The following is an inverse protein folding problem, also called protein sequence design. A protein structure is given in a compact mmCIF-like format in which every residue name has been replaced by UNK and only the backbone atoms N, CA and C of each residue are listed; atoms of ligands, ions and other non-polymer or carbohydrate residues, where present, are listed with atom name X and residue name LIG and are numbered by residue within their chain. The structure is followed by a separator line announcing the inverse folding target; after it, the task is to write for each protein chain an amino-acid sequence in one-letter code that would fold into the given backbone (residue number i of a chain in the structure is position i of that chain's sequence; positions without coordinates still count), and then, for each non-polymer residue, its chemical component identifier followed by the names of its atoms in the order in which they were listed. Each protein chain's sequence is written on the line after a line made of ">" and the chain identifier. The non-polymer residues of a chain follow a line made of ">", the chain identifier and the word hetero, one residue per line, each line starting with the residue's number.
data_IF_314723074046
#
_entry.id   IF_314723074046
#
_cell.length_a   1.000
_cell.length_b   1.000
_cell.length_c   1.000
_cell.angle_alpha   90.00
_cell.angle_beta   90.00
_cell.angle_gamma   90.00
#
_symmetry.space_group_name_H-M   'P 1'
#
loop_
_entity.id
_entity.type
_entity.pdbx_description
1 polymer ?
#
# COMPACT_ATOMS: atom_id res chain seq x y z
N UNK A 1 23.61 55.91 57.11
CA UNK A 1 24.56 54.69 56.22
C UNK A 1 23.86 54.03 55.93
N UNK A 2 23.71 54.07 54.75
CA UNK A 2 22.69 52.73 54.08
C UNK A 2 23.42 51.47 53.60
N UNK A 3 23.00 50.57 54.49
CA UNK A 3 23.16 49.25 54.14
C UNK A 3 22.33 48.67 52.94
N UNK A 4 22.54 48.50 51.94
CA UNK A 4 22.24 47.92 50.59
C UNK A 4 22.12 46.40 50.84
N UNK A 5 20.98 46.10 50.94
CA UNK A 5 20.52 44.44 50.80
C UNK A 5 20.96 44.21 49.02
N UNK A 6 21.55 43.28 48.50
CA UNK A 6 21.64 42.65 47.22
C UNK A 6 20.47 41.80 47.08
N UNK A 7 19.73 41.19 47.21
CA UNK A 7 18.75 40.71 46.66
C UNK A 7 18.98 40.00 45.15
N UNK A 8 19.42 38.72 45.29
CA UNK A 8 19.93 38.36 44.25
C UNK A 8 18.96 37.52 43.60
N UNK A 9 18.49 37.65 42.60
CA UNK A 9 17.50 36.76 42.01
C UNK A 9 18.05 35.88 40.78
N UNK A 10 17.79 34.92 41.56
CA UNK A 10 18.21 33.72 40.91
C UNK A 10 17.02 33.57 39.44
N UNK A 11 17.05 33.44 38.74
CA UNK A 11 16.31 33.27 37.37
C UNK A 11 16.62 32.40 37.50
N UNK A 12 15.46 30.99 37.55
CA UNK A 12 15.52 29.91 36.94
C UNK A 12 14.85 29.83 35.60
N UNK A 13 15.44 29.73 35.02
CA UNK A 13 15.10 29.71 32.86
C UNK A 13 14.75 28.46 33.48
N UNK A 14 12.99 27.98 33.65
CA UNK A 14 12.48 26.94 33.15
C UNK A 14 12.67 26.69 31.53
N UNK A 15 13.42 25.89 31.37
CA UNK A 15 13.84 25.21 29.81
C UNK A 15 12.03 24.92 29.76
N UNK A 16 11.54 25.67 29.02
CA UNK A 16 10.45 25.54 28.04
C UNK A 16 10.69 24.10 27.40
N UNK A 17 10.36 23.16 27.76
CA UNK A 17 10.03 21.51 26.90
C UNK A 17 9.04 22.27 25.84
N UNK A 18 10.21 22.18 24.47
CA UNK A 18 8.47 22.28 23.47
C UNK A 18 8.19 20.82 23.16
N UNK A 19 7.09 20.90 24.45
CA UNK A 19 6.25 19.41 23.65
C UNK A 19 5.75 19.19 22.87
N UNK A 20 6.27 18.96 21.45
CA UNK A 20 6.10 17.81 20.42
C UNK A 20 6.30 16.92 20.34
N UNK A 21 5.45 16.23 21.20
CA UNK A 21 5.20 14.33 21.34
C UNK A 21 5.41 13.89 20.05
N UNK A 22 5.93 14.37 19.17
CA UNK A 22 5.26 14.22 17.64
C UNK A 22 6.92 13.89 16.75
N UNK A 23 6.97 12.62 16.68
CA UNK A 23 8.40 12.54 15.46
C UNK A 23 8.07 12.60 14.14
N UNK A 24 8.45 13.76 13.55
CA UNK A 24 8.15 13.79 11.96
C UNK A 24 9.29 12.65 11.06
N UNK A 25 8.69 12.17 9.90
CA UNK A 25 9.42 11.83 9.23
C UNK A 25 8.72 11.53 7.37
N UNK A 26 9.69 12.14 6.87
CA UNK A 26 9.60 12.26 5.23
C UNK A 26 9.90 11.16 4.41
N UNK A 27 9.26 10.41 3.84
CA UNK A 27 9.20 8.94 3.23
C UNK A 27 9.01 9.49 1.33
N UNK A 28 10.05 8.56 0.97
CA UNK A 28 10.49 8.97 -0.62
C UNK A 28 10.24 7.45 -1.10
N UNK A 29 9.29 7.12 -2.32
CA UNK A 29 9.36 5.48 -3.28
C UNK A 29 9.65 6.30 -4.62
N UNK A 30 10.89 5.67 -5.52
CA UNK A 30 11.14 5.99 -6.96
C UNK A 30 11.71 4.73 -7.69
N UNK A 31 10.61 4.62 -8.47
CA UNK A 31 11.10 3.24 -9.43
C UNK A 31 11.79 4.55 -10.43
N UNK A 32 13.24 4.09 -10.14
CA UNK A 32 14.57 4.82 -11.29
C UNK A 32 14.67 4.32 -12.44
N UNK A 33 13.66 3.30 -12.93
CA UNK A 33 14.13 2.80 -14.09
C UNK A 33 15.73 2.23 -14.40
N UNK A 34 15.13 0.75 -14.59
CA UNK A 34 16.79 -0.02 -14.76
C UNK A 34 17.78 0.61 -15.94
N UNK A 35 18.93 1.07 -15.43
CA UNK A 35 20.07 1.21 -16.99
C UNK A 35 19.77 0.17 -17.79
N UNK A 36 19.60 -1.36 -17.63
CA UNK A 36 19.43 -2.32 -18.64
C UNK A 36 18.10 -2.71 -18.99
N UNK A 37 16.91 -1.41 -18.98
CA UNK A 37 16.37 -1.22 -20.18
C UNK A 37 16.69 -0.80 -21.58
N UNK A 38 18.44 0.11 -21.87
CA UNK A 38 18.80 0.78 -22.41
C UNK A 38 17.70 1.33 -23.23
N UNK A 39 17.05 2.75 -22.10
CA UNK A 39 16.40 3.41 -23.05
C UNK A 39 17.24 4.30 -24.09
N UNK A 40 16.69 5.03 -25.06
CA UNK A 40 17.42 6.03 -25.96
C UNK A 40 17.76 7.02 -25.19
N UNK A 41 18.67 8.13 -25.33
CA UNK A 41 19.50 9.26 -25.26
C UNK A 41 18.30 10.40 -25.86
N UNK A 42 18.32 11.48 -25.90
CA UNK A 42 19.16 12.18 -24.72
C UNK A 42 17.99 12.04 -23.27
N UNK A 43 16.81 11.36 -23.30
CA UNK A 43 16.37 11.77 -21.73
C UNK A 43 16.11 10.49 -21.20
N UNK A 44 17.10 9.19 -22.02
CA UNK A 44 17.17 7.97 -21.57
C UNK A 44 18.62 7.66 -20.57
N UNK A 45 19.49 8.85 -21.17
CA UNK A 45 20.73 8.48 -20.71
C UNK A 45 21.30 8.66 -19.18
N UNK A 46 21.77 7.58 -18.75
CA UNK A 46 22.09 7.30 -17.42
C UNK A 46 22.98 8.41 -16.94
N UNK A 47 23.78 8.76 -17.60
CA UNK A 47 24.82 10.02 -17.28
C UNK A 47 24.46 10.77 -16.59
N UNK A 48 23.08 11.65 -17.39
CA UNK A 48 22.35 12.64 -16.38
C UNK A 48 21.15 12.59 -15.69
N UNK A 49 20.33 10.93 -15.69
CA UNK A 49 19.50 10.71 -14.67
C UNK A 49 19.58 10.58 -13.45
N UNK A 50 21.12 9.63 -13.33
CA UNK A 50 21.91 9.78 -11.90
C UNK A 50 21.71 11.41 -11.03
N UNK A 51 22.06 12.48 -11.59
CA UNK A 51 22.35 13.41 -11.05
C UNK A 51 20.59 14.17 -11.06
N UNK A 52 19.96 14.07 -12.09
CA UNK A 52 18.55 14.54 -11.48
C UNK A 52 17.89 13.37 -10.74
N UNK A 53 18.11 12.22 -10.17
CA UNK A 53 18.12 11.82 -9.25
C UNK A 53 18.06 12.08 -7.52
N UNK A 54 19.34 12.57 -7.36
CA UNK A 54 20.35 12.96 -6.37
C UNK A 54 19.63 14.54 -6.18
N UNK A 55 19.47 15.80 -7.39
CA UNK A 55 18.68 16.84 -7.50
C UNK A 55 17.24 16.34 -6.57
N UNK A 56 16.63 15.73 -7.03
CA UNK A 56 15.38 15.49 -6.56
C UNK A 56 15.77 14.74 -5.11
N UNK A 57 16.31 13.78 -4.30
CA UNK A 57 16.75 13.52 -3.24
C UNK A 57 16.73 14.62 -2.23
N UNK A 58 17.59 15.93 -2.71
CA UNK A 58 18.13 16.90 -2.10
C UNK A 58 16.99 17.74 -2.38
N UNK A 59 16.25 18.11 -3.41
CA UNK A 59 14.77 19.31 -2.78
C UNK A 59 13.83 18.58 -1.51
N UNK A 60 13.98 17.06 -2.15
CA UNK A 60 12.48 16.39 -1.11
C UNK A 60 13.40 16.61 0.17
N UNK A 61 14.81 16.20 0.49
CA UNK A 61 15.15 16.04 1.45
C UNK A 61 14.86 14.91 2.70
N UNK A 62 14.10 13.05 1.89
CA UNK A 62 13.25 12.52 3.01
C UNK A 62 14.27 12.03 3.85
N UNK A 63 13.42 11.51 4.97
CA UNK A 63 14.05 10.66 6.11
C UNK A 63 14.78 9.50 5.21
N UNK A 64 14.15 8.88 4.69
CA UNK A 64 14.24 7.62 3.79
C UNK A 64 13.42 7.35 2.51
N UNK A 65 14.05 6.42 1.77
CA UNK A 65 13.70 6.59 0.51
C UNK A 65 13.88 5.31 -0.45
N UNK A 66 13.08 4.71 -0.57
CA UNK A 66 13.30 3.53 -1.56
C UNK A 66 13.15 3.59 -2.59
N UNK A 67 14.13 2.71 -3.51
CA UNK A 67 14.48 2.76 -5.28
C UNK A 67 14.03 1.51 -5.48
N UNK A 68 13.62 1.41 -6.57
CA UNK A 68 13.20 -0.40 -7.29
C UNK A 68 13.95 -0.06 -8.37
N UNK A 69 13.80 -1.15 -9.45
CA UNK A 69 14.63 -1.70 -10.78
C UNK A 69 15.94 -1.12 -11.05
N UNK A 70 16.77 -0.91 -9.65
CA UNK A 70 18.47 -0.43 -9.35
C UNK A 70 19.01 -1.20 -9.60
N UNK A 71 19.42 -1.22 -11.12
CA UNK A 71 20.74 -2.40 -11.70
C UNK A 71 22.15 -2.00 -10.80
N UNK A 72 23.00 -3.12 -10.76
CA UNK A 72 24.01 -3.48 -10.06
C UNK A 72 24.62 -2.12 -10.50
N UNK A 73 24.92 -1.41 -11.48
CA UNK A 73 26.00 -0.41 -11.86
C UNK A 73 25.26 1.01 -11.15
N UNK A 74 23.69 1.08 -10.81
CA UNK A 74 22.84 1.69 -10.74
C UNK A 74 23.02 2.32 -9.21
N UNK A 75 23.33 1.04 -8.45
CA UNK A 75 23.24 0.86 -6.61
C UNK A 75 24.70 1.10 -6.53
N UNK A 76 26.18 0.62 -7.24
CA UNK A 76 27.47 1.22 -7.01
C UNK A 76 27.66 2.83 -7.16
N UNK A 77 26.71 3.37 -8.18
CA UNK A 77 26.53 5.12 -7.98
C UNK A 77 25.75 5.31 -7.10
N UNK A 78 24.73 5.10 -6.61
CA UNK A 78 23.50 6.06 -5.74
C UNK A 78 24.35 5.63 -4.24
N UNK A 79 25.16 4.56 -3.83
CA UNK A 79 25.86 3.89 -2.97
C UNK A 79 26.70 4.84 -2.49
N UNK A 80 27.34 5.23 -3.48
CA UNK A 80 28.77 6.62 -3.73
C UNK A 80 28.02 7.76 -3.51
N UNK A 81 26.77 8.12 -4.68
CA UNK A 81 26.47 9.07 -4.53
C UNK A 81 25.89 9.81 -3.38
N UNK A 82 25.30 9.21 -2.36
CA UNK A 82 24.36 9.05 -0.92
C UNK A 82 25.24 8.96 0.22
N UNK A 83 26.19 8.22 -0.28
CA UNK A 83 26.84 7.57 1.00
C UNK A 83 27.42 8.47 2.45
N UNK A 84 27.41 9.77 1.61
CA UNK A 84 27.88 10.70 3.20
C UNK A 84 26.91 11.09 3.84
N UNK A 85 25.61 10.63 3.78
CA UNK A 85 24.79 11.72 3.89
C UNK A 85 23.03 10.31 4.33
N UNK A 86 23.73 9.09 3.87
CA UNK A 86 22.38 8.12 3.46
C UNK A 86 23.35 6.77 4.10
N UNK A 87 22.87 6.06 4.93
CA UNK A 87 23.10 4.43 5.04
C UNK A 87 22.20 3.61 4.20
N UNK A 88 22.31 2.55 3.65
CA UNK A 88 21.36 1.94 2.90
C UNK A 88 21.07 0.42 3.10
N UNK A 89 20.55 -0.18 3.32
CA UNK A 89 20.19 -1.27 3.32
C UNK A 89 19.37 -2.30 1.59
N UNK A 90 19.53 -3.41 1.36
CA UNK A 90 18.97 -3.89 -0.11
C UNK A 90 19.87 -4.54 -0.79
N UNK A 91 19.79 -5.68 -1.68
CA UNK A 91 20.84 -6.63 -1.95
C UNK A 91 20.08 -6.74 -3.52
N UNK A 92 21.20 -7.77 -4.69
CA UNK A 92 20.73 -8.42 -5.84
C UNK A 92 19.27 -9.39 -5.33
N UNK A 93 18.65 -9.07 -6.11
CA UNK A 93 17.49 -10.40 -6.43
C UNK A 93 17.64 -11.48 -6.73
N UNK A 94 18.98 -11.39 -7.75
CA UNK A 94 19.52 -12.27 -8.67
C UNK A 94 18.52 -12.66 -10.22
N UNK A 95 19.79 -12.72 -10.85
CA UNK A 95 18.83 -13.17 -12.04
C UNK A 95 18.16 -14.43 -12.30
N UNK A 96 16.59 -14.12 -13.36
CA UNK A 96 16.23 -15.35 -13.82
C UNK A 96 16.03 -15.55 -14.80
N UNK A 97 15.80 -16.39 -15.84
CA UNK A 97 15.56 -16.49 -17.34
C UNK A 97 16.14 -15.60 -18.02
N UNK A 98 17.49 -15.28 -17.70
CA UNK A 98 18.12 -13.83 -18.54
C UNK A 98 17.77 -12.76 -18.47
N UNK A 99 17.08 -12.30 -17.36
CA UNK A 99 16.73 -11.39 -16.75
C UNK A 99 17.37 -11.17 -15.58
N UNK A 100 18.24 -9.80 -15.41
CA UNK A 100 19.30 -9.58 -14.75
C UNK A 100 18.13 -9.21 -13.32
N UNK A 101 19.26 -9.20 -12.41
CA UNK A 101 18.35 -9.26 -11.01
C UNK A 101 18.18 -7.19 -10.94
N UNK A 102 16.99 -7.02 -9.85
CA UNK A 102 16.79 -5.67 -9.48
C UNK A 102 17.04 -5.52 -8.04
N UNK A 103 17.36 -4.45 -7.50
CA UNK A 103 17.71 -4.38 -6.64
C UNK A 103 16.73 -3.42 -5.81
N UNK A 104 15.86 -3.54 -4.64
CA UNK A 104 14.74 -2.71 -4.27
C UNK A 104 15.55 -2.16 -3.46
N UNK A 105 16.08 -1.05 -2.99
CA UNK A 105 17.26 -0.27 -1.80
C UNK A 105 16.12 0.26 -0.84
N UNK A 106 16.76 0.38 0.03
CA UNK A 106 15.75 1.66 1.04
C UNK A 106 17.30 2.79 1.45
N UNK A 107 17.46 3.70 1.39
CA UNK A 107 18.37 4.90 1.58
C UNK A 107 17.49 5.24 3.49
N UNK A 108 18.56 5.75 4.14
CA UNK A 108 18.09 6.54 4.98
C UNK A 108 19.18 7.46 5.88
N UNK A 109 18.88 8.63 6.44
CA UNK A 109 19.62 9.55 6.65
C UNK A 109 20.28 9.04 8.35
N UNK A 110 21.71 8.48 8.35
CA UNK A 110 22.33 7.89 9.12
C UNK A 110 22.11 8.96 10.52
N UNK A 111 21.94 9.96 10.62
CA UNK A 111 22.55 10.46 11.59
C UNK A 111 21.24 10.86 12.90
N UNK A 112 20.10 10.39 12.02
CA UNK A 112 18.27 10.32 12.19
C UNK A 112 17.78 9.71 12.92
N UNK A 113 18.50 8.26 11.95
CA UNK A 113 18.01 6.93 12.44
C UNK A 113 18.46 6.13 12.24
N UNK A 114 18.67 5.21 13.59
CA UNK A 114 19.73 4.56 13.96
C UNK A 114 18.39 2.96 13.37
N UNK A 115 19.71 2.29 12.19
CA UNK A 115 19.14 1.09 11.98
C UNK A 115 19.37 -0.01 13.18
N UNK A 116 18.16 -0.74 13.46
CA UNK A 116 17.83 -1.56 15.18
C UNK A 116 18.07 -3.12 14.05
N UNK A 117 17.86 -3.50 13.30
CA UNK A 117 17.90 -4.56 12.17
C UNK A 117 17.04 -4.58 11.08
N UNK A 118 17.41 -4.79 10.20
CA UNK A 118 16.98 -5.07 8.61
C UNK A 118 17.55 -7.12 8.03
N UNK A 119 16.03 -7.60 7.12
CA UNK A 119 16.63 -8.08 6.17
C UNK A 119 15.93 -8.13 4.62
N UNK A 120 16.16 -9.08 3.72
CA UNK A 120 15.19 -8.83 2.50
C UNK A 120 15.11 -10.18 2.37
N UNK A 121 13.70 -10.29 1.70
CA UNK A 121 12.72 -11.47 1.59
C UNK A 121 12.70 -12.04 0.17
N UNK A 122 12.48 -12.86 -0.57
CA UNK A 122 11.94 -13.11 -1.76
C UNK A 122 10.46 -13.42 -1.52
N UNK A 123 9.71 -12.81 -3.06
CA UNK A 123 8.08 -12.92 -2.78
C UNK A 123 7.95 -14.39 -3.90
N UNK A 124 8.03 -15.13 -2.75
CA UNK A 124 7.90 -16.50 -3.15
C UNK A 124 7.20 -17.75 -1.69
N UNK A 125 7.22 -18.90 -2.17
CA UNK A 125 6.86 -19.76 -1.47
C UNK A 125 7.75 -19.75 -0.22
N UNK A 126 8.81 -19.78 -0.01
CA UNK A 126 10.02 -19.90 0.46
C UNK A 126 10.71 -18.41 0.50
N UNK A 127 10.03 -17.69 1.15
CA UNK A 127 10.80 -16.23 1.55
C UNK A 127 12.46 -15.92 1.88
N UNK A 128 13.14 -16.86 2.09
CA UNK A 128 14.41 -16.91 2.40
C UNK A 128 15.39 -17.63 1.33
N UNK A 129 15.14 -17.45 0.32
CA UNK A 129 15.51 -18.16 -0.91
C UNK A 129 15.24 -17.64 -2.26
N UNK A 130 15.89 -16.80 -3.65
CA UNK A 130 15.35 -16.65 -4.81
C UNK A 130 14.35 -18.00 -5.09
N UNK A 131 12.87 -16.98 -5.21
CA UNK A 131 12.11 -17.88 -5.96
C UNK A 131 11.25 -17.02 -7.09
N UNK A 132 10.60 -17.58 -8.05
CA UNK A 132 9.66 -17.50 -9.02
C UNK A 132 8.29 -18.23 -9.48
N UNK A 133 7.52 -18.17 -8.19
CA UNK A 133 6.56 -19.10 -8.36
C UNK A 133 4.94 -18.07 -9.07
N UNK A 134 3.91 -18.88 -9.34
CA UNK A 134 3.01 -18.31 -9.28
C UNK A 134 3.00 -17.49 -10.94
N UNK A 135 3.76 -18.16 -11.84
CA UNK A 135 4.50 -17.46 -12.96
C UNK A 135 4.89 -16.41 -13.22
N UNK A 136 5.59 -15.84 -12.16
CA UNK A 136 6.82 -14.81 -11.85
C UNK A 136 7.44 -14.79 -13.45
N UNK A 137 8.13 -13.75 -13.65
CA UNK A 137 8.63 -13.57 -15.01
C UNK A 137 10.10 -13.04 -13.99
N UNK A 138 10.59 -12.13 -12.99
CA UNK A 138 11.15 -11.85 -12.31
C UNK A 138 11.37 -12.26 -10.95
N UNK A 139 12.38 -12.61 -10.41
CA UNK A 139 12.72 -12.69 -8.44
C UNK A 139 12.12 -11.50 -8.10
N UNK A 140 11.55 -11.40 -7.20
CA UNK A 140 10.72 -10.24 -6.79
C UNK A 140 10.91 -10.19 -5.46
N UNK A 141 11.31 -8.47 -4.76
CA UNK A 141 11.76 -9.11 -3.24
C UNK A 141 11.11 -7.60 -2.50
N UNK A 142 11.24 -7.78 -1.31
CA UNK A 142 10.77 -6.92 -0.42
C UNK A 142 12.39 -6.76 0.39
N UNK A 143 12.55 -5.55 0.66
CA UNK A 143 13.25 -5.03 1.65
C UNK A 143 13.00 -4.88 3.12
N UNK A 144 13.28 -4.67 4.02
CA UNK A 144 13.05 -3.81 5.12
C UNK A 144 13.82 -3.46 6.05
N UNK A 145 13.67 -2.63 7.12
CA UNK A 145 14.72 -2.34 8.47
C UNK A 145 13.58 -1.68 9.63
N UNK A 146 14.18 -2.37 10.58
CA UNK A 146 13.43 -1.69 11.89
C UNK A 146 14.17 -0.28 12.60
N UNK A 147 13.59 1.04 12.69
CA UNK A 147 14.88 2.05 13.13
C UNK A 147 14.14 2.39 14.24
N UNK A 148 15.15 3.35 14.71
CA UNK A 148 14.92 4.32 15.93
C UNK A 148 15.43 5.75 15.78
N UNK A 149 14.71 6.48 15.65
CA UNK A 149 14.20 8.24 15.72
C UNK A 149 15.52 8.45 16.42
N UNK A 150 16.72 8.89 16.40
CA UNK A 150 17.58 9.21 17.49
C UNK A 150 17.92 10.24 18.95
N UNK A 151 16.81 11.17 18.11
CA UNK A 151 16.29 11.75 18.76
C UNK A 151 15.35 11.90 20.39
N UNK A 152 14.62 11.32 19.34
CA UNK A 152 12.74 10.73 20.06
C UNK A 152 12.57 9.83 21.36
N UNK A 153 13.62 8.52 20.11
CA UNK A 153 13.25 7.36 20.54
C UNK A 153 11.94 6.55 20.00
N UNK A 154 11.58 6.98 19.09
CA UNK A 154 10.48 6.63 18.14
C UNK A 154 11.10 5.64 17.08
N UNK A 155 10.25 4.31 17.13
CA UNK A 155 10.36 3.32 16.45
C UNK A 155 9.42 3.00 15.58
N UNK A 156 10.35 2.62 14.05
CA UNK A 156 9.21 2.59 12.84
C UNK A 156 9.93 1.29 11.98
N UNK A 157 8.95 0.71 11.29
CA UNK A 157 9.75 -0.44 10.18
C UNK A 157 9.01 -0.44 9.19
N UNK A 158 10.18 0.13 8.84
CA UNK A 158 9.89 0.76 6.72
C UNK A 158 10.16 -0.24 5.76
N UNK A 159 9.23 -0.71 4.95
CA UNK A 159 8.95 -1.78 3.51
C UNK A 159 9.42 -1.32 2.08
N UNK A 160 10.42 -1.89 1.22
CA UNK A 160 10.36 -1.03 0.50
C UNK A 160 10.30 -2.06 -0.58
N UNK A 161 9.09 -2.31 -2.01
CA UNK A 161 9.25 -3.19 -2.83
C UNK A 161 9.20 -3.23 -4.01
N UNK A 162 8.73 -4.01 -4.89
CA UNK A 162 9.34 -4.29 -6.21
C UNK A 162 7.80 -5.30 -7.00
N UNK A 163 6.74 -5.13 -6.86
CA UNK A 163 5.80 -6.04 -7.29
C UNK A 163 5.61 -6.85 -8.39
N UNK A 164 5.62 -7.89 -8.72
CA UNK A 164 5.34 -8.57 -9.91
C UNK A 164 4.59 -8.07 -11.43
N UNK A 165 5.13 -8.38 -12.34
CA UNK A 165 4.71 -6.93 -13.57
C UNK A 165 3.10 -6.90 -13.88
N UNK A 166 2.49 -5.59 -13.82
CA UNK A 166 1.41 -5.63 -14.52
C UNK A 166 0.47 -6.93 -15.24
N UNK A 167 -0.30 -7.30 -14.76
CA UNK A 167 -1.44 -8.57 -15.12
C UNK A 167 -1.11 -9.97 -14.35
N UNK A 168 0.11 -10.19 -13.81
CA UNK A 168 -0.31 -11.44 -13.05
C UNK A 168 -0.67 -11.02 -11.64
N UNK A 169 -1.57 -11.32 -11.85
CA UNK A 169 -2.34 -10.55 -10.68
C UNK A 169 -2.19 -11.50 -9.38
N UNK A 170 -2.22 -13.18 -9.81
CA UNK A 170 -1.76 -14.41 -8.65
C UNK A 170 -0.87 -13.74 -7.74
N UNK A 171 0.70 -13.36 -8.85
CA UNK A 171 2.23 -13.30 -7.84
C UNK A 171 1.95 -11.97 -7.19
N UNK A 172 1.00 -10.85 -7.32
CA UNK A 172 0.85 -9.82 -6.84
C UNK A 172 -0.01 -10.22 -5.75
N UNK A 173 -1.05 -10.80 -5.50
CA UNK A 173 -1.64 -11.04 -4.04
C UNK A 173 -0.66 -11.96 -3.29
N UNK A 174 0.14 -13.09 -3.83
CA UNK A 174 0.50 -14.19 -2.90
C UNK A 174 2.43 -13.24 -3.06
N UNK A 175 2.63 -12.12 -3.21
CA UNK A 175 3.52 -11.32 -2.70
C UNK A 175 2.99 -10.67 -1.49
N UNK A 176 1.95 -9.96 -1.75
CA UNK A 176 0.89 -9.06 -0.77
C UNK A 176 1.20 -10.15 0.60
N UNK A 177 0.80 -11.38 0.69
CA UNK A 177 0.86 -12.46 1.42
C UNK A 177 2.03 -12.29 2.23
N UNK A 178 3.19 -12.49 1.55
CA UNK A 178 4.21 -12.72 2.09
C UNK A 178 4.90 -11.59 2.63
N UNK A 179 4.52 -10.41 2.34
CA UNK A 179 5.23 -8.93 2.78
C UNK A 179 4.34 -8.94 3.93
N UNK A 180 3.16 -9.19 4.08
CA UNK A 180 2.42 -8.92 5.37
C UNK A 180 2.83 -10.04 6.25
N UNK A 181 2.86 -11.22 6.23
CA UNK A 181 3.52 -12.26 7.17
C UNK A 181 5.07 -11.51 7.54
N UNK A 182 5.46 -11.43 6.66
CA UNK A 182 6.91 -10.59 7.00
C UNK A 182 6.77 -9.49 8.40
N UNK A 183 6.18 -8.53 7.66
CA UNK A 183 5.20 -7.26 8.73
C UNK A 183 5.34 -8.08 10.43
N UNK A 184 4.37 -8.80 10.16
CA UNK A 184 3.93 -9.52 11.46
C UNK A 184 4.95 -10.17 11.93
N UNK A 185 5.85 -10.72 11.70
CA UNK A 185 7.20 -10.99 12.16
C UNK A 185 8.24 -10.04 12.96
N UNK A 186 9.03 -9.63 11.71
CA UNK A 186 9.85 -8.52 11.80
C UNK A 186 9.36 -7.12 12.73
N UNK A 187 7.81 -6.57 12.58
CA UNK A 187 8.17 -5.36 13.14
C UNK A 187 7.81 -5.75 14.51
N UNK A 188 7.70 -5.17 15.59
CA UNK A 188 7.34 -4.98 17.08
C UNK A 188 5.68 -3.70 16.81
N UNK A 189 4.49 -4.36 16.71
CA UNK A 189 3.55 -3.88 16.60
C UNK A 189 2.74 -3.18 17.70
N UNK A 190 3.40 -3.47 18.76
CA UNK A 190 3.07 -2.66 20.35
C UNK A 190 3.98 -1.54 20.38
N UNK A 191 4.74 -0.75 19.68
CA UNK A 191 5.66 0.09 19.49
C UNK A 191 6.14 0.82 18.08
N UNK A 192 5.94 0.23 17.09
CA UNK A 192 6.21 0.51 15.52
C UNK A 192 5.53 0.97 14.71
N UNK A 193 5.64 2.20 14.35
CA UNK A 193 4.83 2.47 13.01
C UNK A 193 5.25 2.08 11.78
N UNK A 194 4.51 1.51 11.42
CA UNK A 194 5.01 0.39 9.78
C UNK A 194 4.70 1.31 8.74
N UNK A 195 5.65 1.55 8.02
CA UNK A 195 5.79 2.24 6.26
C UNK A 195 5.57 0.87 5.08
N UNK A 196 4.79 1.46 4.59
CA UNK A 196 5.30 0.34 3.28
C UNK A 196 5.59 1.09 1.87
N UNK A 197 6.01 0.91 1.36
CA UNK A 197 6.50 1.76 0.06
C UNK A 197 7.18 1.14 -0.76
N UNK A 198 6.99 1.75 -2.19
CA UNK A 198 7.45 0.88 -3.51
C UNK A 198 6.35 1.04 -4.57
N UNK A 199 7.18 0.47 -5.95
CA UNK A 199 6.25 -0.01 -7.39
C UNK A 199 5.76 -1.26 -6.65
N UNK A 200 3.94 -0.86 -6.68
CA UNK A 200 3.42 -2.31 -6.30
C UNK A 200 2.56 -2.69 -8.33
N UNK A 201 3.14 -2.08 -9.02
CA UNK A 201 2.31 -2.32 -10.35
C UNK A 201 0.80 -3.02 -10.58
N UNK A 202 0.55 -2.32 -9.19
CA UNK A 202 -1.31 -2.54 -8.96
C UNK A 202 -1.76 -1.64 -8.41
N UNK A 203 -3.21 -0.72 -8.96
CA UNK A 203 -3.66 0.12 -8.94
C UNK A 203 -4.01 -0.18 -7.01
N UNK A 204 -4.84 1.38 -6.50
CA UNK A 204 -5.47 0.71 -5.18
C UNK A 204 -6.54 0.23 -5.33
N UNK A 205 -7.32 -0.38 -6.38
CA UNK A 205 -8.88 -0.94 -6.29
C UNK A 205 -8.29 -2.71 -6.72
N UNK A 206 -7.07 -2.77 -6.82
CA UNK A 206 -6.40 -4.21 -7.01
C UNK A 206 -6.71 -5.04 -5.50
N UNK A 207 -6.79 -6.30 -6.38
CA UNK A 207 -7.05 -7.19 -5.20
C UNK A 207 -5.42 -7.43 -4.37
N UNK A 208 -5.04 -7.39 -4.72
CA UNK A 208 -3.15 -7.22 -3.86
C UNK A 208 -2.92 -5.83 -3.10
N UNK A 209 -3.58 -5.39 -3.30
CA UNK A 209 -3.71 -3.83 -2.79
C UNK A 209 -4.91 -3.82 -1.72
N UNK A 210 -5.65 -4.45 -1.70
CA UNK A 210 -7.00 -3.99 -1.17
C UNK A 210 -6.57 -5.06 0.05
N UNK A 211 -5.79 -5.96 -0.14
CA UNK A 211 -5.47 -7.55 0.48
C UNK A 211 -4.28 -6.08 1.95
N UNK A 212 -3.44 -5.34 1.41
CA UNK A 212 -2.25 -4.99 2.09
C UNK A 212 -3.43 -3.38 3.05
N UNK A 213 -4.15 -2.76 1.95
CA UNK A 213 -4.91 -1.94 2.99
C UNK A 213 -6.42 -2.16 3.42
N UNK A 214 -7.02 -2.87 3.47
CA UNK A 214 -8.52 -3.34 3.75
C UNK A 214 -8.15 -4.33 5.23
N UNK A 215 -7.52 -5.40 4.56
CA UNK A 215 -7.69 -6.29 5.89
C UNK A 215 -7.01 -6.34 6.75
N UNK A 216 -7.38 -7.35 7.91
CA UNK A 216 -6.81 -7.40 9.37
C UNK A 216 -5.09 -8.42 8.88
N UNK A 217 -3.98 -8.83 9.24
CA UNK A 217 -4.08 -7.77 10.75
C UNK A 217 -3.58 -6.40 10.58
N UNK A 218 -3.02 -6.06 9.31
CA UNK A 218 -2.41 -4.86 9.42
C UNK A 218 -3.02 -3.82 8.46
N UNK A 219 -4.66 -3.31 8.50
CA UNK A 219 -4.59 -2.52 7.42
C UNK A 219 -4.25 -0.87 7.18
N UNK A 220 -3.50 -0.97 6.33
CA UNK A 220 -2.18 0.00 5.95
C UNK A 220 -3.48 0.97 5.07
N UNK A 221 -2.63 2.15 5.65
CA UNK A 221 -3.47 3.64 4.94
C UNK A 221 -2.43 4.14 4.01
N UNK A 222 -3.50 4.78 2.75
CA UNK A 222 -2.73 5.37 1.92
C UNK A 222 -2.24 6.98 2.19
N UNK A 223 -0.83 7.65 1.81
CA UNK A 223 -0.98 8.96 2.11
C UNK A 223 -1.41 9.69 0.94
N UNK A 224 -1.29 9.82 0.08
CA UNK A 224 -1.95 9.94 -1.22
C UNK A 224 -3.96 10.08 -0.75
N UNK A 225 -3.89 11.15 -0.07
CA UNK A 225 -5.40 11.23 0.57
C UNK A 225 -6.62 12.66 -0.72
N UNK A 226 -5.44 13.03 -1.53
CA UNK A 226 -6.51 13.63 -2.38
C UNK A 226 -6.91 12.94 -4.02
N UNK A 227 -7.27 13.89 -4.82
CA UNK A 227 -7.61 12.97 -6.14
C UNK A 227 -7.27 13.51 -7.03
N UNK A 228 -6.63 14.49 -7.28
CA UNK A 228 -6.13 15.66 -8.33
C UNK A 228 -4.44 15.22 -8.20
N UNK A 229 -4.10 14.23 -7.71
CA UNK A 229 -2.31 14.31 -8.13
C UNK A 229 -2.17 13.48 -9.32
N UNK A 230 -2.90 13.20 -9.77
CA UNK A 230 -2.41 12.30 -11.40
C UNK A 230 -1.90 11.01 -11.19
N UNK A 231 -1.61 10.50 -11.92
CA UNK A 231 -0.97 9.12 -12.11
C UNK A 231 0.61 9.04 -12.27
N UNK A 232 1.04 8.27 -11.21
CA UNK A 232 2.54 7.85 -10.47
C UNK A 232 3.29 6.96 -12.14
N UNK A 233 2.44 6.04 -13.04
CA UNK A 233 3.29 5.54 -14.14
C UNK A 233 3.13 6.40 -15.27
N UNK A 234 3.82 6.47 -16.32
CA UNK A 234 4.24 7.88 -16.67
C UNK A 234 4.74 7.13 -18.57
N UNK A 235 4.93 5.87 -18.56
CA UNK A 235 5.49 4.97 -19.62
C UNK A 235 6.62 5.18 -20.24
N UNK A 236 7.49 6.17 -20.10
CA UNK A 236 8.52 7.34 -20.61
C UNK A 236 8.98 8.76 -20.10
N UNK A 237 10.39 8.88 -20.55
CA UNK A 237 11.00 9.48 -20.07
C UNK A 237 10.42 11.15 -20.59
N UNK A 238 9.63 10.93 -21.20
CA UNK A 238 9.19 12.29 -22.25
C UNK A 238 8.14 12.77 -22.33
N UNK A 239 7.38 11.58 -21.69
CA UNK A 239 5.69 12.35 -21.42
C UNK A 239 5.60 13.50 -20.54
N UNK A 240 4.73 14.34 -20.71
CA UNK A 240 4.54 15.09 -19.05
C UNK A 240 3.52 14.66 -18.02
N UNK A 241 3.02 15.30 -16.83
CA UNK A 241 2.21 14.93 -15.61
C UNK A 241 1.01 14.55 -16.41
N UNK A 242 0.60 15.23 -17.69
CA UNK A 242 -0.70 14.96 -17.75
C UNK A 242 -0.99 13.58 -18.65
N UNK A 243 0.06 13.44 -18.72
CA UNK A 243 0.03 11.48 -19.57
C UNK A 243 0.37 10.73 -18.47
N UNK A 244 0.67 10.93 -17.69
CA UNK A 244 0.83 9.93 -16.28
C UNK A 244 -0.50 8.96 -15.84
N UNK A 245 -0.90 7.81 -15.70
CA UNK A 245 -1.91 7.43 -15.57
C UNK A 245 -1.95 6.19 -14.75
N UNK A 246 -2.98 5.84 -13.58
CA UNK A 246 -2.40 4.70 -12.33
C UNK A 246 -1.61 5.15 -11.48
N UNK A 247 -1.98 5.14 -10.20
CA UNK A 247 -1.13 5.37 -8.92
C UNK A 247 -1.02 3.89 -8.80
N UNK A 248 0.44 3.26 -9.26
CA UNK A 248 0.91 2.15 -8.56
C UNK A 248 2.38 1.83 -7.98
N UNK A 249 2.87 3.33 -7.67
CA UNK A 249 3.78 3.64 -6.33
C UNK A 249 3.61 4.52 -5.24
N UNK A 250 3.13 3.71 -4.26
CA UNK A 250 2.58 3.85 -2.99
C UNK A 250 3.42 4.38 -1.90
N UNK A 251 3.07 4.91 -0.89
CA UNK A 251 3.51 5.13 0.58
C UNK A 251 2.27 4.82 1.28
N UNK A 252 2.34 3.57 1.93
CA UNK A 252 1.35 2.87 2.90
C UNK A 252 1.82 3.68 4.53
N UNK A 253 1.11 3.48 5.23
CA UNK A 253 1.23 3.18 6.77
C UNK A 253 0.30 2.45 7.80
N UNK A 254 0.68 2.51 8.36
CA UNK A 254 0.01 1.77 9.80
C UNK A 254 0.53 2.21 11.39
N UNK A 255 -0.41 2.56 11.85
CA UNK A 255 0.23 2.78 13.55
C UNK A 255 -1.21 2.07 14.12
N UNK A 256 -0.77 1.28 15.33
CA UNK A 256 -2.01 0.61 16.00
C UNK A 256 -2.11 2.42 16.88
N UNK A 257 -3.53 2.63 17.27
CA UNK A 257 -3.97 3.51 17.80
C UNK A 257 -3.97 3.54 19.43
N UNK A 258 -3.61 2.33 19.58
CA UNK A 258 -3.28 2.40 21.36
C UNK A 258 -1.75 2.47 21.47
N UNK A 259 -0.82 2.76 20.37
CA UNK A 259 0.05 3.32 20.59
C UNK A 259 1.12 4.57 19.77
N UNK A 260 0.27 5.13 18.66
CA UNK A 260 0.72 6.10 18.31
C UNK A 260 -0.48 6.63 17.16
N UNK A 261 -0.88 8.10 17.22
CA UNK A 261 -1.39 8.66 15.68
C UNK A 261 -0.48 8.73 14.76
N UNK A 262 -0.95 8.65 13.50
CA UNK A 262 0.16 9.05 12.66
C UNK A 262 -1.07 10.33 11.97
N UNK A 263 -0.24 11.44 11.34
CA UNK A 263 -0.85 12.71 10.79
C UNK A 263 -0.06 12.52 9.92
N UNK A 264 -0.80 12.79 8.37
CA UNK A 264 -0.14 13.15 7.08
C UNK A 264 -0.37 14.50 6.84
N UNK A 265 1.02 14.85 6.88
CA UNK A 265 1.17 16.52 6.27
C UNK A 265 0.65 16.72 5.34
N UNK A 266 1.45 15.86 4.51
CA UNK A 266 1.80 16.10 3.21
C UNK A 266 1.98 14.68 1.96
N UNK A 267 1.72 14.31 1.08
CA UNK A 267 1.95 13.50 0.25
C UNK A 267 1.41 14.12 -0.93
N UNK A 268 2.82 13.93 -1.69
CA UNK A 268 2.45 14.01 -3.65
C UNK A 268 3.20 13.18 -4.56
N UNK A 269 2.67 12.96 -5.85
CA UNK A 269 2.93 12.49 -6.74
C UNK A 269 3.65 13.49 -7.60
N UNK A 270 5.17 13.42 -7.71
CA UNK A 270 6.08 14.33 -8.17
C UNK A 270 6.78 13.95 -9.42
N UNK A 271 6.80 14.83 -10.34
CA UNK A 271 7.12 14.23 -12.18
C UNK A 271 7.84 15.54 -12.61
N UNK A 272 9.50 15.48 -12.18
CA UNK A 272 9.93 17.40 -12.45
C UNK A 272 10.54 16.67 -13.82
N UNK A 273 10.41 17.93 -14.63
CA UNK A 273 10.68 18.41 -15.70
C UNK A 273 12.54 18.68 -15.96
N UNK A 274 13.12 18.39 -16.36
CA UNK A 274 14.43 18.43 -16.88
C UNK A 274 14.57 19.16 -18.58
N UNK A 275 14.09 20.07 -18.62
CA UNK A 275 14.40 20.55 -20.44
C UNK A 275 13.82 19.82 -20.92
N UNK A 276 12.50 19.53 -21.18
CA UNK A 276 11.92 18.78 -21.35
C UNK A 276 11.84 16.70 -21.40
N UNK A 277 12.89 16.51 -19.92
CA UNK A 277 13.19 15.14 -19.71
C UNK A 277 12.55 15.10 -18.55
N UNK A 278 12.19 13.41 -18.17
CA UNK A 278 11.64 13.23 -16.77
C UNK A 278 12.97 12.13 -16.73
N UNK A 279 13.18 11.90 -14.94
CA UNK A 279 14.36 10.83 -14.82
C UNK A 279 13.63 9.42 -14.70
N UNK A 280 12.88 9.05 -15.07
CA UNK A 280 12.15 8.22 -14.50
C UNK A 280 10.99 7.66 -15.88
N UNK A 281 10.51 6.53 -16.49
CA UNK A 281 9.26 6.06 -17.28
C UNK A 281 8.07 6.33 -15.54
N UNK A 282 8.43 6.43 -14.32
CA UNK A 282 7.63 7.14 -13.16
C UNK A 282 7.92 8.37 -12.88
N UNK A 283 6.68 9.09 -11.95
CA UNK A 283 6.96 9.61 -11.10
C UNK A 283 7.14 9.21 -9.27
N UNK A 284 8.24 10.00 -8.96
CA UNK A 284 8.28 9.64 -7.88
C UNK A 284 6.88 10.15 -6.64
N UNK A 285 6.98 9.14 -5.59
CA UNK A 285 6.18 9.75 -4.71
C UNK A 285 6.08 9.92 -2.76
N UNK A 286 6.14 11.10 -2.75
CA UNK A 286 6.72 11.25 -1.13
C UNK A 286 5.52 11.60 -0.20
N UNK A 287 6.15 11.33 0.90
CA UNK A 287 4.62 11.55 1.83
C UNK A 287 6.30 12.16 3.37
N UNK A 288 5.40 13.06 4.24
CA UNK A 288 5.35 13.61 5.11
C UNK A 288 4.31 13.60 6.31
N UNK A 289 4.86 12.58 7.62
CA UNK A 289 3.92 12.25 8.45
C UNK A 289 4.59 12.57 10.11
N UNK A 290 3.55 12.79 10.84
CA UNK A 290 3.91 13.36 12.33
C UNK A 290 3.47 11.57 13.04
N UNK A 291 4.47 11.26 13.20
CA UNK A 291 3.89 10.34 14.60
C UNK A 291 3.92 10.81 15.89
N UNK A 292 2.97 10.11 16.44
CA UNK A 292 2.37 10.87 18.12
C UNK A 292 1.24 11.76 17.54
N UNK A 293 1.10 12.66 18.60
CA UNK A 293 -0.41 13.56 18.96
C UNK A 293 0.30 14.73 18.28
N UNK A 294 -0.08 15.27 17.02
CA UNK A 294 0.61 16.86 16.73
C UNK A 294 0.09 17.76 17.37
N UNK A 295 0.56 18.72 17.87
CA UNK A 295 0.53 20.12 18.64
C UNK A 295 -0.56 20.96 18.29
N UNK A 296 -1.28 20.77 16.79
CA UNK A 296 -2.10 21.31 15.88
C UNK A 296 -3.34 20.95 15.12
N UNK A 297 -4.27 20.83 15.43
CA UNK A 297 -5.33 19.88 14.33
C UNK A 297 -5.74 20.38 12.78
N UNK A 298 -4.45 20.19 12.11
CA UNK A 298 -4.35 20.45 10.93
C UNK A 298 -3.84 19.14 10.12
N UNK A 299 -4.33 17.87 10.60
CA UNK A 299 -3.88 16.85 9.90
C UNK A 299 -4.82 16.36 8.56
N UNK A 300 -4.25 16.24 7.49
CA UNK A 300 -5.29 15.25 6.24
C UNK A 300 -5.51 14.21 6.91
N UNK A 301 -6.65 13.78 8.01
CA UNK A 301 -7.31 12.49 7.92
C UNK A 301 -7.90 12.14 7.11
N UNK A 302 -6.82 10.70 6.67
CA UNK A 302 -7.76 9.71 5.70
C UNK A 302 -9.09 9.60 5.74
N UNK A 303 -10.05 9.68 4.66
CA UNK A 303 -11.47 9.81 5.18
C UNK A 303 -11.59 8.51 5.69
N UNK A 304 -12.91 8.61 6.54
CA UNK A 304 -13.50 7.68 7.46
C UNK A 304 -13.81 6.31 6.98
N UNK A 305 -12.74 4.96 6.23
CA UNK A 305 -13.22 4.05 5.92
C UNK A 305 -13.76 3.16 6.71
N UNK A 306 -14.73 3.77 7.40
CA UNK A 306 -15.67 3.03 8.65
C UNK A 306 -16.34 2.13 7.86
N UNK A 307 -16.73 0.69 7.66
CA UNK A 307 -17.71 -0.15 7.07
C UNK A 307 -19.03 0.63 7.71
N UNK A 308 -20.13 0.44 6.51
CA UNK A 308 -21.54 0.65 6.60
C UNK A 308 -21.95 -0.11 7.02
N UNK A 309 -22.95 -0.34 8.03
CA UNK A 309 -23.79 -1.42 9.15
C UNK A 309 -24.49 -2.10 7.91
N UNK A 310 -23.81 -3.42 7.62
CA UNK A 310 -24.59 -4.28 6.30
C UNK A 310 -23.94 -4.09 5.29
N UNK A 311 -22.80 -3.32 5.42
CA UNK A 311 -22.19 -3.49 3.97
C UNK A 311 -20.22 -3.21 3.85
N UNK A 312 -19.23 -3.65 2.93
CA UNK A 312 -18.32 -3.69 3.28
C UNK A 312 -17.18 -2.17 3.61
N UNK A 313 -16.01 -2.03 4.15
CA UNK A 313 -15.58 -0.72 4.06
C UNK A 313 -15.46 0.02 2.27
N UNK A 314 -15.87 1.05 2.60
CA UNK A 314 -16.00 1.81 1.05
C UNK A 314 -14.66 2.00 0.22
N UNK A 315 -14.73 1.42 -0.92
CA UNK A 315 -13.12 1.88 -1.77
C UNK A 315 -13.65 3.06 -2.56
N UNK A 316 -12.04 4.16 -1.92
CA UNK A 316 -12.33 5.59 -2.84
C UNK A 316 -11.97 5.28 -4.57
N UNK A 317 -12.55 6.06 -5.26
CA UNK A 317 -12.33 5.87 -6.52
C UNK A 317 -11.83 4.79 -7.26
N UNK A 318 -12.83 3.94 -6.95
CA UNK A 318 -13.30 2.79 -7.45
C UNK A 318 -14.29 2.25 -8.39
N UNK A 319 -14.74 2.23 -9.44
CA UNK A 319 -16.11 1.54 -10.24
C UNK A 319 -15.80 0.18 -9.90
N UNK A 320 -16.55 -0.81 -9.78
CA UNK A 320 -17.10 -2.16 -9.80
C UNK A 320 -17.18 -2.41 -11.27
N UNK A 321 -16.68 -3.39 -11.89
CA UNK A 321 -17.29 -4.53 -13.42
C UNK A 321 -18.38 -4.95 -12.69
N UNK A 322 -19.33 -5.64 -13.62
CA UNK A 322 -20.16 -6.77 -13.47
C UNK A 322 -21.54 -5.88 -13.63
N UNK A 323 -22.46 -6.88 -14.24
CA UNK A 323 -23.95 -6.33 -14.48
C UNK A 323 -24.85 -5.56 -13.63
N UNK A 324 -25.00 -4.53 -13.99
CA UNK A 324 -25.70 -3.76 -12.96
C UNK A 324 -27.21 -4.00 -12.99
N UNK A 325 -27.55 -4.11 -11.86
CA UNK A 325 -29.04 -4.77 -11.85
C UNK A 325 -30.08 -3.85 -11.39
N UNK A 326 -29.63 -2.41 -10.65
CA UNK A 326 -30.36 -1.56 -11.11
C UNK A 326 -29.72 0.51 -10.66
N UNK A 327 -30.29 0.92 -11.29
CA UNK A 327 -29.74 2.46 -11.42
C UNK A 327 -30.86 3.21 -10.15
N UNK A 328 -30.49 3.89 -8.80
CA UNK A 328 -31.22 4.13 -8.11
C UNK A 328 -30.30 5.68 -7.80
N UNK A 329 -31.23 6.77 -7.33
CA UNK A 329 -30.79 7.94 -6.71
C UNK A 329 -30.29 7.83 -5.17
N UNK A 330 -29.09 8.51 -4.88
CA UNK A 330 -28.58 8.00 -3.69
C UNK A 330 -27.75 9.57 -3.41
N UNK A 331 -27.61 10.16 -2.15
CA UNK A 331 -26.65 10.97 -1.78
C UNK A 331 -25.89 10.60 -1.01
N UNK A 332 -25.49 9.63 -0.85
CA UNK A 332 -24.71 9.07 0.17
C UNK A 332 -24.33 7.42 0.09
N UNK A 333 -23.19 6.73 0.22
CA UNK A 333 -23.19 5.24 0.44
C UNK A 333 -23.57 4.87 1.04
N UNK A 334 -24.20 5.23 2.21
CA UNK A 334 -25.74 4.45 3.13
C UNK A 334 -26.47 4.31 2.41
N UNK A 335 -27.28 5.59 1.77
CA UNK A 335 -28.00 5.13 0.53
C UNK A 335 -28.01 3.95 -0.29
N UNK A 336 -27.08 3.82 -1.04
CA UNK A 336 -26.58 2.74 -2.01
C UNK A 336 -26.42 1.37 -1.46
N UNK A 337 -25.97 1.19 -0.26
CA UNK A 337 -25.98 -0.01 0.94
C UNK A 337 -27.60 -0.32 1.48
N UNK A 338 -28.22 1.03 1.49
CA UNK A 338 -29.70 0.45 1.58
C UNK A 338 -30.54 -0.30 0.58
N UNK A 339 -30.51 0.60 -0.62
CA UNK A 339 -31.20 0.21 -1.94
C UNK A 339 -30.48 -1.04 -2.16
N UNK A 340 -29.25 -1.31 -1.99
CA UNK A 340 -28.67 -3.02 -2.50
C UNK A 340 -28.55 -3.75 -1.68
N UNK A 341 -29.14 -3.67 -0.24
CA UNK A 341 -29.52 -4.57 0.94
C UNK A 341 -31.04 -5.20 0.94
N UNK A 342 -31.97 -4.19 -0.23
CA UNK A 342 -33.01 -4.64 -0.44
C UNK A 342 -33.11 -5.01 -1.31
N UNK A 343 -32.79 -5.23 -2.75
CA UNK A 343 -32.48 -5.92 -3.76
C UNK A 343 -31.52 -6.95 -4.04
N UNK A 344 -32.83 -8.53 -4.24
CA UNK A 344 -31.76 -9.74 -3.75
C UNK A 344 -30.93 -9.97 -4.52
N UNK A 345 -31.00 -9.53 -6.13
CA UNK A 345 -29.87 -9.63 -6.84
C UNK A 345 -28.77 -9.24 -6.97
N UNK A 346 -28.70 -7.99 -6.22
CA UNK A 346 -27.41 -6.70 -5.63
C UNK A 346 -26.27 -7.48 -4.35
N UNK A 347 -25.30 -7.36 -5.11
CA UNK A 347 -24.25 -7.91 -3.84
C UNK A 347 -23.15 -7.03 -3.96
N UNK A 348 -22.87 -5.75 -4.60
CA UNK A 348 -22.17 -4.30 -4.63
C UNK A 348 -22.41 -3.11 -5.42
N UNK A 349 -22.29 -2.38 -4.93
CA UNK A 349 -22.78 -0.39 -5.74
C UNK A 349 -21.38 0.08 -5.63
N UNK A 350 -22.00 1.02 -6.74
CA UNK A 350 -20.67 2.05 -6.56
C UNK A 350 -21.56 3.48 -6.67
N UNK A 351 -21.04 4.72 -6.35
CA UNK A 351 -22.01 5.62 -6.09
C UNK A 351 -21.05 6.98 -7.17
N UNK A 352 -21.52 7.53 -7.92
CA UNK A 352 -21.25 8.46 -8.82
C UNK A 352 -20.87 9.73 -7.78
N UNK A 353 -20.68 10.70 -8.83
CA UNK A 353 -20.46 12.11 -7.31
C UNK A 353 -21.69 12.58 -8.07
N UNK A 354 -22.17 12.32 -9.09
CA UNK A 354 -23.76 13.28 -9.31
C UNK A 354 -24.59 12.75 -8.44
N UNK A 355 -24.53 11.68 -7.67
CA UNK A 355 -25.17 11.09 -6.93
C UNK A 355 -26.35 9.96 -7.24
N UNK A 356 -25.50 9.13 -8.28
CA UNK A 356 -26.18 8.04 -8.81
C UNK A 356 -25.68 6.74 -8.42
N UNK A 357 -26.45 5.76 -7.86
CA UNK A 357 -25.82 4.48 -6.88
C UNK A 357 -26.38 3.61 -8.43
N UNK A 358 -24.81 3.25 -8.59
CA UNK A 358 -25.60 1.81 -9.79
C UNK A 358 -25.30 0.20 -9.13
N UNK A 359 -26.65 -0.20 -9.16
CA UNK A 359 -26.27 -1.38 -7.69
C UNK A 359 -25.69 -2.73 -8.58
N UNK A 360 -25.19 -3.51 -8.42
CA UNK A 360 -24.10 -4.77 -9.58
C UNK A 360 -24.24 -5.78 -9.00
N UNK A 361 -25.07 -6.64 -9.83
CA UNK A 361 -24.64 -8.29 -9.20
C UNK A 361 -23.84 -9.09 -8.54
N UNK A 362 -22.20 -8.61 -8.76
CA UNK A 362 -21.18 -9.05 -7.86
C UNK A 362 -20.25 -7.45 -7.55
N UNK A 363 -19.04 -7.72 -7.43
CA UNK A 363 -17.90 -7.37 -7.23
C UNK A 363 -17.14 -8.02 -8.61
N UNK A 364 -17.44 -7.27 -9.90
CA UNK A 364 -16.70 -7.64 -10.93
C UNK A 364 -15.26 -7.35 -11.35
N UNK A 365 -14.69 -6.96 -11.77
CA UNK A 365 -13.28 -6.04 -12.27
C UNK A 365 -13.64 -5.00 -11.39
N UNK A 366 -12.89 -4.45 -10.64
CA UNK A 366 -12.33 -3.09 -10.23
C UNK A 366 -11.75 -2.80 -11.39
N UNK A 367 -12.26 -1.13 -11.50
CA UNK A 367 -11.34 -0.01 -12.27
C UNK A 367 -11.48 1.48 -10.95
N UNK A 368 -10.40 1.82 -12.09
CA UNK A 368 -10.14 3.46 -11.22
C UNK A 368 -10.95 3.93 -11.79
N UNK A 369 -11.74 4.88 -10.75
CA UNK A 369 -12.71 6.02 -11.33
C UNK A 369 -12.85 7.07 -10.26
N UNK A 370 -12.24 8.26 -11.02
CA UNK A 370 -12.12 9.31 -10.22
C UNK A 370 -13.56 9.58 -9.28
N UNK A 371 -13.91 10.29 -7.87
CA UNK A 371 -15.08 10.46 -7.35
C UNK A 371 -16.07 9.61 -7.34
N UNK A 372 -15.63 8.22 -8.28
CA UNK A 372 -16.66 7.31 -7.71
C UNK A 372 -16.64 6.38 -6.45
N UNK A 373 -17.17 6.52 -5.70
CA UNK A 373 -16.97 5.28 -4.38
C UNK A 373 -17.91 4.11 -5.00
N UNK A 374 -17.51 2.81 -4.22
CA UNK A 374 -17.46 1.92 -4.39
C UNK A 374 -17.79 0.54 -2.84
N UNK A 375 -18.85 -0.03 -2.63
CA UNK A 375 -18.33 -1.21 -1.48
C UNK A 375 -19.23 -2.25 -1.82
N UNK A 376 -18.98 -3.40 -1.15
CA UNK A 376 -19.63 -4.32 -1.36
C UNK A 376 -20.85 -4.49 -0.32
N UNK A 377 -21.68 -5.41 -0.41
CA UNK A 377 -22.99 -5.74 0.61
C UNK A 377 -22.47 -7.01 1.56
N UNK A 378 -22.87 -6.72 2.36
CA UNK A 378 -22.79 -8.39 3.45
C UNK A 378 -23.75 -9.31 3.63
N UNK A 379 -23.80 -10.02 3.08
CA UNK A 379 -25.07 -11.03 2.52
C UNK A 379 -24.83 -12.40 2.98
N UNK A 380 -23.27 -12.41 3.41
CA UNK A 380 -22.95 -13.73 3.89
C UNK A 380 -22.08 -13.36 5.45
N UNK A 381 -21.76 -14.86 6.38
CA UNK A 381 -21.45 -14.51 7.64
C UNK A 381 -20.02 -13.62 6.96
N UNK A 382 -19.32 -13.38 8.47
CA UNK A 382 -17.68 -12.57 7.82
C UNK A 382 -16.75 -13.79 7.42
N UNK A 383 -16.22 -13.95 6.85
CA UNK A 383 -15.61 -14.93 6.34
C UNK A 383 -14.10 -15.60 7.04
N UNK A 384 -14.53 -16.56 7.71
CA UNK A 384 -13.52 -17.86 8.59
C UNK A 384 -12.13 -17.86 7.84
N UNK A 385 -11.41 -17.78 8.50
CA UNK A 385 -9.62 -17.84 7.72
C UNK A 385 -9.52 -19.45 8.68
N UNK A 386 -9.02 -19.90 7.87
CA UNK A 386 -8.14 -21.18 7.99
C UNK A 386 -9.27 -22.09 8.36
N UNK A 387 -10.42 -21.96 7.83
CA UNK A 387 -11.87 -22.89 7.72
C UNK A 387 -11.90 -23.52 6.87
N UNK A 388 -12.34 -24.19 6.98
CA UNK A 388 -12.71 -26.03 5.54
C UNK A 388 -14.34 -26.27 6.17
N UNK A 389 -15.73 -25.93 5.42
CA UNK A 389 -16.51 -26.09 5.59
C UNK A 389 -17.38 -27.51 4.72
N UNK A 390 -16.99 -28.71 5.48
CA UNK A 390 -17.02 -29.72 5.16
C UNK A 390 -18.51 -30.43 4.33
N UNK A 391 -19.07 -29.56 3.77
CA UNK A 391 -19.88 -29.84 2.72
C UNK A 391 -19.79 -30.31 1.13
N UNK A 392 -20.80 -31.00 0.75
CA UNK A 392 -20.84 -31.49 -0.75
C UNK A 392 -20.23 -30.56 -1.43
N UNK A 393 -19.78 -29.87 -2.07
CA UNK A 393 -19.03 -29.11 -3.54
C UNK A 393 -20.18 -29.26 -4.64
N UNK A 394 -20.88 -28.59 -4.47
CA UNK A 394 -22.03 -28.51 -5.77
C UNK A 394 -21.62 -27.76 -7.16
N UNK A 395 -20.47 -26.82 -6.97
CA UNK A 395 -19.77 -25.92 -7.94
C UNK A 395 -18.71 -25.52 -7.31
N UNK A 396 -18.69 -24.58 -8.58
CA UNK A 396 -16.96 -23.82 -8.39
C UNK A 396 -16.89 -22.52 -9.57
N UNK A 397 -16.53 -21.88 -8.68
CA UNK A 397 -16.16 -20.64 -9.45
C UNK A 397 -14.76 -19.44 -9.50
N UNK A 398 -13.99 -19.38 -10.42
CA UNK A 398 -12.70 -18.31 -10.01
C UNK A 398 -13.27 -17.37 -9.12
N UNK A 399 -12.26 -17.13 -8.62
CA UNK A 399 -12.35 -15.94 -8.06
C UNK A 399 -11.11 -15.49 -7.15
N UNK A 400 -10.81 -13.89 -7.18
CA UNK A 400 -9.58 -13.62 -6.49
C UNK A 400 -9.73 -13.21 -5.15
N UNK A 401 -10.91 -13.13 -4.23
CA UNK A 401 -11.23 -13.10 -3.40
C UNK A 401 -11.64 -13.77 -2.24
N UNK A 402 -11.87 -14.61 -0.89
CA UNK A 402 -12.64 -15.47 -0.13
C UNK A 402 -14.10 -14.35 -0.14
N UNK A 403 -14.19 -13.28 -0.31
CA UNK A 403 -15.17 -12.37 -0.06
C UNK A 403 -16.20 -11.91 -1.31
N UNK A 404 -15.56 -12.26 -2.32
CA UNK A 404 -16.36 -12.06 -3.89
C UNK A 404 -16.98 -13.60 -3.69
N UNK A 405 -16.70 -14.42 -2.94
CA UNK A 405 -17.40 -15.91 -3.46
C UNK A 405 -18.47 -15.56 -2.94
N UNK A 406 -18.96 -14.95 -1.97
CA UNK A 406 -20.66 -14.46 -0.75
C UNK A 406 -21.29 -14.29 -2.56
N UNK A 407 -21.12 -13.54 -3.61
CA UNK A 407 -21.99 -13.05 -4.59
C UNK A 407 -22.27 -14.67 -5.50
N UNK A 408 -21.17 -15.26 -5.90
CA UNK A 408 -20.80 -15.91 -6.69
C UNK A 408 -21.69 -17.25 -5.95
N UNK A 409 -21.55 -17.96 -5.12
CA UNK A 409 -22.65 -18.35 -3.68
C UNK A 409 -24.12 -18.30 -4.39
N UNK A 410 -24.49 -17.03 -3.98
CA UNK A 410 -25.80 -16.26 -4.07
C UNK A 410 -26.41 -16.56 -5.43
N UNK A 411 -25.51 -16.91 -6.87
CA UNK A 411 -26.09 -16.63 -8.20
C UNK A 411 -26.16 -17.98 -8.54
N UNK A 412 -25.76 -18.79 -7.46
CA UNK A 412 -25.42 -20.26 -7.89
C UNK A 412 -27.05 -21.04 -6.84
N UNK A 413 -27.84 -21.82 -7.75
CA UNK A 413 -28.60 -22.20 -7.15
C UNK A 413 -28.72 -23.13 -6.86
N UNK A 414 -28.59 -23.63 -5.32
CA UNK A 414 -28.52 -24.57 -4.11
C UNK A 414 -27.38 -24.17 -3.28
N UNK A 415 -26.57 -22.83 -3.28
CA UNK A 415 -25.54 -22.55 -2.74
C UNK A 415 -25.68 -22.22 -1.07
N UNK A 416 -25.52 -22.46 -0.19
CA UNK A 416 -25.63 -22.23 1.14
C UNK A 416 -24.40 -21.81 1.80
N UNK A 417 -22.99 -22.45 1.18
CA UNK A 417 -21.60 -21.88 2.27
C UNK A 417 -20.80 -21.79 0.53
N UNK A 418 -20.12 -20.95 1.47
CA UNK A 418 -18.31 -21.20 0.22
C UNK A 418 -17.35 -21.84 1.72
N UNK A 419 -16.54 -22.20 0.50
CA UNK A 419 -14.67 -22.15 0.87
C UNK A 419 -14.04 -21.87 -0.17
N UNK A 420 -13.21 -21.19 -0.22
CA UNK A 420 -12.09 -20.43 -0.80
C UNK A 420 -10.81 -20.79 -0.38
N UNK A 421 -10.23 -21.41 -1.65
CA UNK A 421 -8.71 -21.06 -1.58
C UNK A 421 -7.97 -21.41 -2.98
N UNK A 422 -7.06 -21.26 -3.32
CA UNK A 422 -6.15 -21.04 -4.64
C UNK A 422 -6.76 -20.07 -5.62
N UNK A 423 -7.24 -18.82 -5.43
CA UNK A 423 -8.25 -18.11 -6.16
C UNK A 423 -9.54 -18.78 -6.94
N UNK A 424 -10.20 -19.56 -6.00
CA UNK A 424 -11.20 -20.53 -6.06
C UNK A 424 -11.88 -20.39 -5.14
N UNK A 425 -13.49 -20.51 -5.46
CA UNK A 425 -14.67 -20.57 -4.38
C UNK A 425 -15.31 -21.96 -5.08
N UNK A 426 -15.44 -22.77 -3.63
CA UNK A 426 -16.22 -23.90 -3.90
C UNK A 426 -17.50 -23.68 -2.94
N UNK A 427 -18.46 -23.89 -3.88
CA UNK A 427 -19.93 -23.67 -3.71
C UNK A 427 -20.67 -25.19 -3.13
N UNK A 428 -20.98 -24.56 -1.83
CA UNK A 428 -21.61 -26.13 -0.46
C UNK A 428 -23.07 -25.80 -0.78
N UNK A 429 -23.50 -27.10 -1.13
CA UNK A 429 -24.91 -27.61 -0.60
C UNK A 429 -26.07 -27.12 0.97
N UNK A 430 -24.73 -26.61 1.90
CA UNK A 430 -25.01 -26.58 2.79
C UNK A 430 -24.07 -26.62 3.71
N UNK A 431 -23.89 -26.02 5.11
CA UNK A 431 -22.77 -25.56 5.85
C UNK A 431 -21.96 -26.38 6.34
N UNK A 432 -22.20 -27.92 6.37
CA UNK A 432 -21.89 -29.12 6.75
C UNK A 432 -20.63 -28.90 8.39
N UNK A 433 -19.77 -29.36 8.59
CA UNK A 433 -19.20 -29.26 9.69
C UNK A 433 -18.06 -28.41 9.39
N UNK A 434 -17.52 -27.52 10.18
CA UNK A 434 -16.25 -26.87 10.35
C UNK A 434 -14.92 -27.80 10.62
N UNK A 435 -14.10 -27.81 9.63
CA UNK A 435 -12.72 -28.05 10.24
C UNK A 435 -11.81 -26.98 9.86
N UNK A 436 -10.47 -26.82 11.11
CA UNK A 436 -9.36 -26.28 11.09
C UNK A 436 -8.39 -26.76 9.49
N UNK A 437 -8.15 -25.59 8.96
CA UNK A 437 -7.28 -26.05 7.55
C UNK A 437 -6.86 -24.56 7.02
N UNK A 438 -5.51 -24.89 7.52
CA UNK A 438 -4.95 -23.27 6.64
C UNK A 438 -4.46 -22.83 5.36
N UNK A 439 -5.31 -21.98 5.23
CA UNK A 439 -5.40 -21.30 3.81
C UNK A 439 -6.55 -21.44 2.79
N UNK A 440 -7.77 -21.79 3.91
CA UNK A 440 -9.17 -21.68 3.34
C UNK A 440 -9.86 -21.02 4.06
N UNK A 441 -10.74 -20.19 3.40
CA UNK A 441 -11.09 -19.32 3.87
C UNK A 441 -13.10 -19.38 3.47
N UNK A 442 -13.87 -19.12 4.50
CA UNK A 442 -15.09 -20.12 4.08
C UNK A 442 -16.53 -19.01 4.89
N UNK A 443 -17.68 -18.85 4.36
CA UNK A 443 -18.75 -18.34 5.03
C UNK A 443 -20.05 -19.09 4.35
N UNK A 444 -21.13 -18.68 5.04
CA UNK A 444 -22.65 -18.99 4.98
C UNK A 444 -23.03 -18.02 4.22
N UNK A 445 -24.07 -18.11 3.42
CA UNK A 445 -24.64 -17.06 2.93
C UNK A 445 -26.04 -16.97 4.01
N UNK A 446 -26.42 -15.79 3.89
CA UNK A 446 -27.59 -15.43 5.23
C UNK A 446 -28.84 -15.23 4.45
#
# INVERSE_FOLDING_TARGET
>A
MWSRFLVAWATFAAAMANDSDSTSITLLTFNVRTTLANDPCPCGCWADRKQYVRQQVDEIAPDMFGLQETSLEQKDTFDDLFGDEYGNIGRDSGSYQGRAGEINAIYFKADTWSLLSDSMVWLGPDPSQPSAAWGMVYYRTAVFGRFRHTATGQTVCVFNTHYETPGNDLAQVEGTNVILATMLDACDLSQDAVFFMGDMNAEPFTYAMQLATTFPPLPLQTTLLTTDQGGSWCNNMVDPPSKCAGVIDHVLYYANPSVASICVREAQIVRRDFDGCYVSDHALVYATLDIGTPANDQCNAPPPNAPIDGCGVPEANTDYGGAVVAVVPGASLGDCCDFCKQDTRCNAYSLASDGTCYLKGARGLASRKYGVQSARVLKCTAVDADTDHMAEDIGSAASYLPEDCCALCRAFDGCEAFSWTNSKCYFKGGQGTTVPRAGVHSAIVL
#
